data_IF_619594536621
#
_entry.id   IF_619594536621
#
_cell.length_a   1.000
_cell.length_b   1.000
_cell.length_c   1.000
_cell.angle_alpha   90.00
_cell.angle_beta   90.00
_cell.angle_gamma   90.00
#
_symmetry.space_group_name_H-M   'P 1'
#
loop_
_entity.id
_entity.type
_entity.pdbx_description
1 polymer ?
#
# COMPACT_ATOMS: atom_id res chain seq x y z
N UNK A 1 13.72 -12.49 -14.23
CA UNK A 1 13.43 -11.97 -13.09
C UNK A 1 11.66 -11.92 -13.33
N UNK A 2 10.89 -13.13 -12.63
CA UNK A 2 9.78 -13.11 -12.70
C UNK A 2 8.75 -12.38 -11.69
N UNK A 3 7.81 -11.55 -11.83
CA UNK A 3 7.15 -10.80 -11.17
C UNK A 3 5.71 -10.78 -10.77
N UNK A 4 4.58 -11.02 -10.12
CA UNK A 4 3.63 -11.55 -10.21
C UNK A 4 2.82 -10.03 -10.07
N UNK A 5 1.67 -10.07 -10.74
CA UNK A 5 1.01 -8.59 -10.86
C UNK A 5 -0.20 -8.58 -9.93
N UNK A 6 -0.40 -7.66 -9.18
CA UNK A 6 -1.23 -6.48 -8.76
C UNK A 6 -2.16 -7.30 -7.65
N UNK A 7 -2.46 -7.21 -6.79
CA UNK A 7 -3.42 -6.65 -5.77
C UNK A 7 -3.75 -5.34 -6.32
N UNK A 8 -4.49 -5.05 -7.28
CA UNK A 8 -5.17 -3.56 -6.92
C UNK A 8 -4.48 -2.20 -7.54
N UNK A 9 -3.33 -2.37 -8.09
CA UNK A 9 -2.78 -1.04 -7.94
C UNK A 9 -2.09 -0.56 -7.09
N UNK A 10 -1.97 -1.22 -5.87
CA UNK A 10 -1.46 -0.88 -4.81
C UNK A 10 0.31 -1.20 -4.43
N UNK A 11 0.71 -2.25 -5.31
CA UNK A 11 2.33 -2.87 -5.14
C UNK A 11 2.57 -3.72 -6.35
N UNK A 12 3.60 -4.52 -6.41
CA UNK A 12 4.26 -5.26 -6.74
C UNK A 12 5.13 -6.23 -5.52
N UNK A 13 4.40 -7.84 -5.47
CA UNK A 13 5.46 -8.65 -4.71
C UNK A 13 6.12 -9.28 -5.39
N UNK A 14 7.11 -9.79 -5.57
CA UNK A 14 8.45 -10.95 -5.93
C UNK A 14 9.01 -11.67 -5.53
N UNK A 15 9.65 -12.72 -5.54
CA UNK A 15 11.00 -13.43 -4.84
C UNK A 15 12.03 -12.89 -5.93
N UNK A 16 13.64 -12.30 -5.04
CA UNK A 16 15.16 -12.47 -5.95
C UNK A 16 15.01 -13.96 -6.10
N UNK A 17 14.92 -14.41 -6.91
CA UNK A 17 15.13 -15.80 -7.77
C UNK A 17 15.53 -15.90 -9.21
N UNK A 18 16.30 -17.02 -9.08
CA UNK A 18 16.37 -17.61 -10.58
C UNK A 18 15.52 -18.27 -10.85
N UNK A 19 14.71 -18.99 -10.52
CA UNK A 19 14.24 -20.01 -10.50
C UNK A 19 12.67 -19.80 -11.06
N UNK A 20 12.37 -20.77 -12.13
CA UNK A 20 10.49 -20.28 -12.61
C UNK A 20 10.00 -19.96 -12.01
N UNK A 21 8.56 -19.08 -11.84
CA UNK A 21 7.66 -19.08 -10.40
C UNK A 21 6.63 -20.47 -10.26
N UNK A 22 6.64 -21.24 -10.97
CA UNK A 22 6.40 -22.72 -10.52
C UNK A 22 7.21 -22.95 -9.28
N UNK A 23 8.45 -23.14 -9.29
CA UNK A 23 9.04 -23.58 -7.85
C UNK A 23 8.83 -22.74 -6.84
N UNK A 24 8.28 -21.33 -7.20
CA UNK A 24 8.64 -20.50 -6.04
C UNK A 24 8.03 -20.71 -4.92
N UNK A 25 7.27 -22.04 -4.82
CA UNK A 25 6.04 -22.09 -3.50
C UNK A 25 7.39 -23.56 -2.54
N UNK A 26 8.27 -23.73 -3.44
CA UNK A 26 9.68 -25.04 -2.90
C UNK A 26 10.73 -24.42 -2.71
N UNK A 27 10.80 -23.01 -2.78
CA UNK A 27 12.02 -22.22 -3.18
C UNK A 27 12.13 -21.29 -1.42
N UNK A 28 13.33 -21.80 -0.84
CA UNK A 28 13.39 -21.15 0.58
C UNK A 28 13.98 -19.42 0.08
N UNK A 29 13.80 -18.92 -0.19
CA UNK A 29 14.00 -17.27 -0.52
C UNK A 29 12.50 -16.61 -0.23
N UNK A 30 12.95 -15.27 0.59
CA UNK A 30 12.04 -14.51 1.18
C UNK A 30 11.24 -13.93 -0.11
N UNK A 31 10.01 -13.26 0.42
CA UNK A 31 8.87 -12.78 -0.99
C UNK A 31 9.36 -11.41 -0.52
N UNK A 32 9.85 -10.29 -1.21
CA UNK A 32 9.78 -9.27 -1.48
C UNK A 32 8.92 -8.55 -1.68
N UNK A 33 8.36 -7.14 -1.28
CA UNK A 33 7.08 -6.02 -1.97
C UNK A 33 8.30 -4.60 -2.30
N UNK A 34 7.18 -4.16 -3.56
CA UNK A 34 7.80 -3.24 -4.26
C UNK A 34 6.08 -2.58 -3.86
N UNK A 35 6.17 -1.33 -3.33
CA UNK A 35 4.78 0.03 -3.78
C UNK A 35 5.39 0.96 -3.40
N UNK A 36 4.30 2.19 -3.58
CA UNK A 36 4.34 3.53 -3.42
C UNK A 36 4.41 3.61 -2.32
N UNK A 37 5.46 4.44 -1.15
CA UNK A 37 5.20 5.37 -0.06
C UNK A 37 4.08 6.30 0.05
N UNK A 38 3.63 6.97 0.98
CA UNK A 38 2.20 7.76 1.32
C UNK A 38 3.27 9.43 1.10
N UNK A 39 4.40 9.49 0.81
CA UNK A 39 5.26 10.30 0.43
C UNK A 39 4.98 10.00 -1.23
N UNK A 40 5.13 9.26 -1.69
CA UNK A 40 4.67 8.89 -3.17
C UNK A 40 6.31 7.78 -3.48
N UNK A 41 7.05 8.26 -3.01
CA UNK A 41 8.34 7.29 -3.36
C UNK A 41 8.18 6.08 -3.58
N UNK A 42 9.31 5.32 -4.38
CA UNK A 42 9.19 3.89 -4.66
C UNK A 42 9.68 2.92 -3.27
N UNK A 43 9.53 2.28 -2.70
CA UNK A 43 9.58 1.61 -1.91
C UNK A 43 10.02 -0.21 -1.81
N UNK A 44 10.91 -0.13 -1.38
CA UNK A 44 10.80 -2.00 -1.50
C UNK A 44 11.01 -2.59 -0.47
N UNK A 45 10.29 -3.11 0.38
CA UNK A 45 10.68 -4.41 1.73
C UNK A 45 10.79 -5.72 1.70
N UNK A 46 11.71 -6.64 1.92
CA UNK A 46 12.13 -7.91 2.24
C UNK A 46 11.64 -8.23 3.57
N UNK A 47 11.90 -10.03 3.50
CA UNK A 47 11.79 -10.91 5.09
C UNK A 47 10.42 -11.33 4.93
N UNK A 48 9.55 -11.59 3.94
CA UNK A 48 8.53 -12.06 3.65
C UNK A 48 8.52 -13.52 3.69
N UNK A 49 8.01 -14.57 4.90
CA UNK A 49 8.47 -15.85 4.53
C UNK A 49 7.09 -16.29 3.44
N UNK A 50 5.99 -15.67 3.71
CA UNK A 50 4.47 -16.58 3.00
C UNK A 50 4.38 -15.18 1.75
N UNK A 51 3.63 -16.11 0.90
CA UNK A 51 2.87 -14.85 -0.08
C UNK A 51 1.93 -14.20 0.35
N UNK A 52 1.37 -14.92 1.59
CA UNK A 52 -0.17 -14.17 2.15
C UNK A 52 0.60 -12.84 2.99
N UNK A 53 2.14 -12.87 3.93
CA UNK A 53 2.27 -12.28 4.73
C UNK A 53 2.70 -10.93 3.62
N UNK A 54 2.99 -11.02 2.22
CA UNK A 54 3.57 -9.58 1.36
C UNK A 54 2.58 -9.31 0.74
N UNK A 55 1.00 -10.11 0.77
CA UNK A 55 -0.24 -9.33 0.62
C UNK A 55 -0.79 -8.66 1.40
N UNK A 56 -0.73 -9.58 2.94
CA UNK A 56 -1.23 -8.46 3.91
C UNK A 56 -1.29 -7.31 4.09
N UNK A 57 0.90 -7.08 4.12
CA UNK A 57 1.81 -5.74 4.04
C UNK A 57 0.89 -4.73 3.30
N UNK A 58 0.77 -5.31 1.76
CA UNK A 58 0.45 -4.34 0.81
C UNK A 58 -0.74 -3.73 1.22
N UNK A 59 -1.72 -4.74 1.86
CA UNK A 59 -3.09 -4.29 2.25
C UNK A 59 -3.31 -3.14 3.56
N UNK A 60 -2.49 -3.45 4.48
CA UNK A 60 -2.21 -2.50 5.36
C UNK A 60 -1.55 -0.55 5.10
N UNK A 61 -0.20 -1.06 4.27
CA UNK A 61 -0.05 -0.05 3.59
C UNK A 61 -1.19 0.69 2.84
N UNK A 62 -2.12 0.08 1.99
CA UNK A 62 -3.10 0.86 1.76
C UNK A 62 -4.19 1.33 2.50
N UNK A 63 -4.60 0.92 3.22
CA UNK A 63 -5.07 1.16 4.61
C UNK A 63 -5.04 2.04 5.15
N UNK A 64 -3.65 2.60 5.80
CA UNK A 64 -2.90 3.13 6.07
C UNK A 64 -2.85 4.52 5.18
N UNK A 65 -2.45 4.66 3.98
CA UNK A 65 -2.73 5.46 2.33
C UNK A 65 -4.11 6.01 3.04
N UNK A 66 -5.20 5.01 2.79
CA UNK A 66 -6.19 5.42 2.79
C UNK A 66 -7.00 6.34 3.82
N UNK A 67 -6.53 5.96 5.04
CA UNK A 67 -6.89 6.39 6.31
C UNK A 67 -6.16 8.11 6.12
N UNK A 68 -5.36 8.22 6.13
CA UNK A 68 -4.57 9.68 5.37
C UNK A 68 -5.24 10.38 4.86
N UNK A 69 -5.75 10.08 3.45
CA UNK A 69 -6.12 10.68 2.76
C UNK A 69 -7.44 11.28 2.60
N UNK A 70 -8.01 10.57 3.57
CA UNK A 70 -9.74 10.76 4.51
C UNK A 70 -9.49 11.81 5.75
N UNK A 71 -8.46 11.78 6.32
CA UNK A 71 -8.41 12.64 7.46
C UNK A 71 -7.63 13.98 6.87
N UNK A 72 -6.77 13.84 5.86
CA UNK A 72 -6.80 15.34 5.06
C UNK A 72 -8.17 16.04 4.39
N UNK A 73 -8.49 15.01 3.66
CA UNK A 73 -10.17 15.61 2.92
C UNK A 73 -10.76 16.03 3.93
N UNK A 74 -11.18 15.39 5.18
CA UNK A 74 -11.55 15.76 6.58
C UNK A 74 -11.32 17.36 6.87
N UNK A 75 -9.84 17.29 6.94
CA UNK A 75 -9.37 18.57 7.84
C UNK A 75 -9.60 19.68 7.24
N UNK A 76 -9.46 19.43 5.36
CA UNK A 76 -10.02 20.73 4.03
C UNK A 76 -11.32 20.80 4.54
N UNK A 77 -12.20 19.72 4.39
CA UNK A 77 -13.63 20.27 4.48
C UNK A 77 -14.30 21.34 5.80
N UNK A 78 -13.64 20.75 7.33
CA UNK A 78 -13.48 21.66 8.47
C UNK A 78 -12.60 22.83 8.14
N UNK A 79 -11.63 23.23 7.57
CA UNK A 79 -11.09 24.41 6.73
C UNK A 79 -12.02 25.03 5.90
N UNK A 80 -12.34 24.76 5.39
CA UNK A 80 -13.10 25.49 3.97
C UNK A 80 -14.58 25.64 5.06
N UNK A 81 -15.40 24.51 5.35
CA UNK A 81 -16.52 24.88 6.06
C UNK A 81 -16.89 25.13 7.50
N UNK A 82 -15.48 25.10 8.48
CA UNK A 82 -15.64 25.10 9.84
C UNK A 82 -15.60 26.24 9.99
N UNK A 83 -15.13 27.32 9.20
CA UNK A 83 -15.66 29.04 9.75
C UNK A 83 -16.64 29.65 9.46
N UNK A 84 -17.42 29.08 8.94
CA UNK A 84 -19.14 29.64 8.42
C UNK A 84 -19.34 29.47 9.98
N UNK A 85 -19.96 30.52 10.80
CA UNK A 85 -20.59 30.50 12.07
C UNK A 85 -21.95 30.43 11.54
N UNK A 86 -22.55 29.98 12.38
CA UNK A 86 -24.10 29.79 12.43
C UNK A 86 -24.88 31.05 11.85
N UNK A 87 -24.18 32.34 12.09
CA UNK A 87 -25.13 33.84 11.93
C UNK A 87 -25.73 33.80 10.78
N UNK A 88 -25.73 32.95 9.67
CA UNK A 88 -26.44 33.15 8.64
C UNK A 88 -27.73 32.13 7.87
N UNK A 89 -28.67 32.24 8.75
CA UNK A 89 -30.17 31.90 8.62
C UNK A 89 -31.03 32.94 8.85
N UNK A 90 -31.02 33.61 7.98
CA UNK A 90 -31.97 34.21 8.19
C UNK A 90 -32.95 34.29 7.13
#
# INVERSE_FOLDING_TARGET
MAARKLARGIGTFFKDCEHPEVRWSRCPHEYKIRYRSAAGMQTEEAGFATQDRAITRLTEIYNEKKATLRSQSKAERIQKYGTMRFEECA
#
